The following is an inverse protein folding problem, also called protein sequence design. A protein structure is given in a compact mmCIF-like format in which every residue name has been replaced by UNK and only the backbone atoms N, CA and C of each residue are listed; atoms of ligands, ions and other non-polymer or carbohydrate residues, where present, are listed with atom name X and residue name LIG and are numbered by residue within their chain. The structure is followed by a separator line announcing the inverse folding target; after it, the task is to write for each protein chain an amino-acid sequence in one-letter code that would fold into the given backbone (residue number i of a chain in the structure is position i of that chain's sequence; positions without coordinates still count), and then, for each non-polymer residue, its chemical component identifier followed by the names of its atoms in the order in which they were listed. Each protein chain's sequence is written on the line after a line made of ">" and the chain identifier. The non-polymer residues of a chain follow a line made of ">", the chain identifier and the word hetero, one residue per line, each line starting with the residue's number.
data_IF_975290263310
#
_entry.id   IF_975290263310
#
_cell.length_a   1.000
_cell.length_b   1.000
_cell.length_c   1.000
_cell.angle_alpha   90.00
_cell.angle_beta   90.00
_cell.angle_gamma   90.00
#
_symmetry.space_group_name_H-M   'P 1'
#
loop_
_entity.id
_entity.type
_entity.pdbx_description
1 polymer ?
#
# COMPACT_ATOMS: atom_id res chain seq x y z
N UNK A 1 -0.06 -6.39 -45.67
CA UNK A 1 1.51 -7.07 -44.46
C UNK A 1 1.31 -6.23 -43.35
N UNK A 2 0.74 -4.79 -43.21
CA UNK A 2 1.23 -4.21 -42.15
C UNK A 2 0.05 -4.10 -41.03
N UNK A 3 -1.09 -4.68 -40.78
CA UNK A 3 -1.79 -5.36 -39.90
C UNK A 3 -1.78 -6.32 -38.91
N UNK A 4 -0.51 -7.22 -39.53
CA UNK A 4 0.29 -8.27 -38.97
C UNK A 4 1.37 -7.57 -37.83
N UNK A 5 2.13 -6.70 -38.60
CA UNK A 5 2.91 -5.82 -37.99
C UNK A 5 2.26 -4.63 -36.34
N UNK A 6 1.25 -3.95 -36.94
CA UNK A 6 0.29 -3.73 -36.17
C UNK A 6 -0.33 -4.60 -35.00
N UNK A 7 -0.57 -5.75 -35.01
CA UNK A 7 -1.09 -6.68 -33.96
C UNK A 7 0.12 -6.99 -33.19
N UNK A 8 1.56 -7.15 -33.94
CA UNK A 8 2.81 -8.07 -33.26
C UNK A 8 2.85 -6.78 -32.16
N UNK A 9 3.00 -5.27 -32.53
CA UNK A 9 3.32 -3.96 -31.61
C UNK A 9 2.26 -3.77 -30.61
N UNK A 10 1.25 -4.01 -30.84
CA UNK A 10 -0.31 -3.92 -29.53
C UNK A 10 0.31 -5.03 -28.75
N UNK A 11 0.13 -6.32 -29.20
CA UNK A 11 0.67 -7.62 -28.45
C UNK A 11 1.77 -6.87 -27.66
N UNK A 12 2.71 -7.11 -28.13
CA UNK A 12 4.18 -6.41 -27.51
C UNK A 12 3.85 -5.22 -26.29
N UNK A 13 3.62 -4.03 -26.85
CA UNK A 13 2.64 -3.21 -25.72
C UNK A 13 2.04 -3.25 -24.61
N UNK A 14 1.37 -4.34 -24.93
CA UNK A 14 0.41 -4.83 -23.85
C UNK A 14 0.92 -5.52 -22.69
N UNK A 15 2.01 -6.24 -23.00
CA UNK A 15 2.63 -7.42 -22.38
C UNK A 15 3.91 -6.82 -21.31
N UNK A 16 4.38 -5.44 -21.60
CA UNK A 16 5.39 -4.40 -21.23
C UNK A 16 4.53 -4.02 -20.51
N UNK A 17 3.37 -2.93 -20.62
CA UNK A 17 2.90 -1.91 -20.00
C UNK A 17 2.35 -2.60 -18.67
N UNK A 18 2.18 -4.10 -18.34
CA UNK A 18 1.60 -4.31 -17.38
C UNK A 18 2.10 -4.07 -15.83
N UNK A 19 3.91 -3.69 -15.85
CA UNK A 19 4.29 -3.62 -14.78
C UNK A 19 4.55 -2.22 -14.25
N UNK A 20 3.69 -1.42 -14.65
CA UNK A 20 3.71 0.01 -14.29
C UNK A 20 2.34 0.62 -13.29
N UNK A 21 1.56 -0.81 -12.63
CA UNK A 21 0.82 -0.68 -11.31
C UNK A 21 1.35 -1.27 -10.01
N UNK A 22 2.09 -0.88 -9.63
CA UNK A 22 2.74 -0.84 -8.45
C UNK A 22 1.69 0.33 -7.35
N UNK A 23 0.53 -0.23 -6.82
CA UNK A 23 -0.47 0.58 -5.85
C UNK A 23 0.50 0.37 -4.95
N UNK A 24 0.88 1.43 -4.28
CA UNK A 24 1.57 1.73 -2.90
C UNK A 24 0.53 1.48 -1.80
N UNK A 25 -0.05 0.79 -1.36
CA UNK A 25 -1.15 0.48 -0.49
C UNK A 25 -1.13 1.53 0.47
N UNK A 26 -1.85 2.75 0.23
CA UNK A 26 -1.89 4.17 1.41
C UNK A 26 -3.36 3.88 1.97
N UNK A 27 -2.92 4.12 3.41
CA UNK A 27 -4.01 4.71 4.26
C UNK A 27 -4.05 6.24 5.03
N UNK A 28 -5.34 6.53 5.09
CA UNK A 28 -5.52 7.55 5.82
C UNK A 28 -5.80 7.47 7.66
N UNK A 29 -5.66 6.10 8.38
CA UNK A 29 -5.28 6.05 9.44
C UNK A 29 -4.52 6.37 10.24
N UNK A 30 -4.25 7.67 10.50
CA UNK A 30 -3.15 8.57 11.12
C UNK A 30 -3.98 9.11 12.13
N UNK A 31 -3.13 9.06 13.16
CA UNK A 31 -3.28 9.79 14.49
C UNK A 31 -3.55 11.19 14.03
N UNK A 32 -4.34 11.48 14.65
CA UNK A 32 -4.34 13.33 15.06
C UNK A 32 -3.22 14.42 15.19
N UNK A 33 -2.13 14.19 16.37
CA UNK A 33 -1.49 14.80 16.18
C UNK A 33 0.19 14.33 15.51
N UNK A 34 0.37 13.11 14.57
CA UNK A 34 0.91 12.82 13.85
C UNK A 34 0.68 12.81 12.26
N UNK A 35 -0.33 14.03 12.12
CA UNK A 35 -1.06 14.27 10.66
C UNK A 35 0.36 15.12 10.07
N UNK A 36 0.79 14.88 8.96
CA UNK A 36 1.51 16.19 8.44
C UNK A 36 0.55 16.72 7.83
N UNK A 37 0.69 17.88 7.57
CA UNK A 37 -0.51 18.83 6.71
C UNK A 37 -0.18 18.60 5.22
N UNK A 38 -1.07 18.70 4.60
CA UNK A 38 -0.95 18.70 3.04
C UNK A 38 -1.99 19.75 2.23
N UNK A 39 -2.42 20.20 3.15
CA UNK A 39 -3.45 21.26 2.59
C UNK A 39 -3.37 22.69 3.09
N UNK A 40 -4.50 23.85 2.30
CA UNK A 40 -4.15 25.08 2.90
C UNK A 40 -5.80 25.10 4.51
N UNK A 41 -5.23 26.19 5.38
CA UNK A 41 -6.34 26.50 6.54
C UNK A 41 -7.69 26.53 5.49
N UNK A 42 -8.50 25.85 5.70
CA UNK A 42 -9.94 26.23 4.91
C UNK A 42 -10.37 25.47 3.58
N UNK A 43 -9.12 24.34 3.57
CA UNK A 43 -9.94 23.77 2.59
C UNK A 43 -10.93 22.63 2.52
N UNK A 44 -11.38 22.43 1.39
CA UNK A 44 -12.72 21.70 1.30
C UNK A 44 -12.57 20.40 1.52
N UNK A 45 -13.26 19.90 1.83
CA UNK A 45 -13.04 18.31 1.84
C UNK A 45 -12.13 17.31 0.67
N UNK A 46 -13.30 17.97 -0.72
CA UNK A 46 -12.94 17.78 -2.56
C UNK A 46 -11.41 18.18 -2.81
N UNK A 47 -11.40 19.46 -2.25
CA UNK A 47 -9.91 19.93 -2.90
C UNK A 47 -9.21 18.93 -2.11
N UNK A 48 -8.95 18.63 -0.62
CA UNK A 48 -8.31 17.89 -0.05
C UNK A 48 -7.60 16.73 -0.80
N UNK A 49 -8.82 15.74 -1.52
CA UNK A 49 -9.25 14.54 -1.92
C UNK A 49 -8.43 14.78 -3.31
N UNK A 50 -8.74 15.77 -3.92
CA UNK A 50 -7.81 16.02 -5.20
C UNK A 50 -6.62 16.37 -5.56
N UNK A 51 -5.82 16.54 -4.00
CA UNK A 51 -4.73 16.74 -3.99
C UNK A 51 -3.73 15.23 -3.70
N UNK A 52 -4.82 13.99 -3.55
CA UNK A 52 -4.55 12.97 -3.11
C UNK A 52 -4.08 12.89 -1.75
N UNK A 53 -4.99 13.33 -0.79
CA UNK A 53 -4.59 13.48 0.52
C UNK A 53 -5.68 13.35 1.18
N UNK A 54 -5.87 12.93 2.55
CA UNK A 54 -6.54 12.45 3.38
C UNK A 54 -7.43 13.35 4.06
N UNK A 55 -8.55 13.69 4.52
CA UNK A 55 -9.54 14.67 5.04
C UNK A 55 -10.45 14.19 6.01
N UNK A 56 -9.78 14.75 7.43
CA UNK A 56 -11.06 14.36 8.48
C UNK A 56 -10.66 15.82 9.17
N UNK A 57 -12.16 16.22 9.84
CA UNK A 57 -12.20 17.38 10.71
C UNK A 57 -12.45 17.15 12.31
N UNK A 58 -12.72 15.94 12.51
CA UNK A 58 -13.53 15.48 14.15
C UNK A 58 -12.73 15.69 14.82
N UNK A 59 -11.52 16.32 14.53
CA UNK A 59 -10.43 16.68 15.55
C UNK A 59 -10.00 18.19 15.36
N UNK A 60 -10.13 18.75 16.77
CA UNK A 60 -9.70 20.34 16.34
C UNK A 60 -8.25 20.44 16.81
N UNK A 61 -7.52 21.54 16.12
CA UNK A 61 -5.74 21.98 16.82
C UNK A 61 -5.18 21.10 15.89
N UNK A 62 -5.62 20.50 14.91
CA UNK A 62 -4.90 19.41 13.90
C UNK A 62 -5.25 19.46 12.71
N UNK A 63 -4.09 19.32 11.60
CA UNK A 63 -4.71 19.36 10.14
C UNK A 63 -5.51 18.73 9.87
N UNK A 64 -6.71 19.36 8.83
CA UNK A 64 -7.61 18.35 8.66
C UNK A 64 -7.33 17.86 7.25
N UNK A 65 -6.39 18.18 6.31
CA UNK A 65 -6.20 18.00 5.43
C UNK A 65 -4.47 17.52 5.61
N UNK A 66 -4.63 16.15 5.47
CA UNK A 66 -2.91 15.87 5.66
C UNK A 66 -3.03 14.36 4.82
N UNK A 67 -1.43 14.14 4.73
CA UNK A 67 -0.98 12.94 3.84
C UNK A 67 -1.88 11.85 4.30
N UNK A 68 -1.60 10.81 3.04
CA UNK A 68 -1.82 9.17 3.32
C UNK A 68 0.19 8.87 4.22
N UNK A 69 -0.39 7.50 5.01
CA UNK A 69 1.18 6.52 5.07
C UNK A 69 0.97 6.02 4.39
N UNK A 70 2.13 5.18 3.89
CA UNK A 70 1.88 3.98 3.40
C UNK A 70 1.49 2.84 4.45
N UNK A 71 1.48 1.30 3.90
CA UNK A 71 0.74 0.50 4.86
C UNK A 71 1.66 -0.36 4.83
N UNK A 72 2.85 -0.39 5.53
CA UNK A 72 3.93 -1.19 5.46
C UNK A 72 3.24 -2.72 6.24
N UNK A 73 1.96 -2.79 6.42
CA UNK A 73 1.47 -4.75 6.16
C UNK A 73 1.67 -5.43 5.19
N UNK A 74 2.49 -5.83 5.01
CA UNK A 74 2.66 -7.97 4.10
C UNK A 74 1.44 -8.18 4.82
N UNK A 75 0.22 -7.95 4.10
CA UNK A 75 -0.90 -9.28 4.53
C UNK A 75 -0.16 -9.72 5.73
N UNK A 76 -0.25 -9.81 7.27
CA UNK A 76 0.23 -10.22 8.52
C UNK A 76 -0.14 -11.83 8.75
N UNK A 77 0.18 -12.85 7.32
CA UNK A 77 -0.03 -14.14 7.94
C UNK A 77 0.49 -15.04 6.41
N UNK A 78 0.86 -13.85 5.47
CA UNK A 78 1.58 -15.45 4.13
C UNK A 78 2.88 -14.89 3.58
N UNK A 79 3.49 -13.69 3.98
CA UNK A 79 4.60 -13.81 4.19
C UNK A 79 5.51 -13.93 5.27
N UNK A 80 5.14 -14.58 6.15
CA UNK A 80 5.85 -15.17 7.48
C UNK A 80 5.75 -16.97 6.77
N UNK A 81 4.59 -17.00 6.43
CA UNK A 81 3.92 -18.05 6.37
C UNK A 81 4.97 -19.24 5.31
N UNK A 82 5.64 -18.13 3.64
CA UNK A 82 6.15 -18.65 3.27
C UNK A 82 7.64 -18.98 3.46
N UNK A 83 8.28 -17.73 4.54
CA UNK A 83 9.55 -17.98 4.89
C UNK A 83 9.55 -18.79 6.07
N UNK A 84 8.27 -19.30 6.47
CA UNK A 84 8.50 -20.60 7.63
C UNK A 84 8.70 -21.88 7.00
N UNK A 85 7.99 -21.68 6.02
CA UNK A 85 7.64 -22.89 4.93
C UNK A 85 8.89 -23.44 4.35
N UNK A 86 9.52 -22.17 3.97
CA UNK A 86 10.72 -22.28 3.34
C UNK A 86 11.88 -22.86 4.52
N UNK A 87 11.71 -22.18 5.68
CA UNK A 87 12.96 -22.90 6.84
C UNK A 87 12.96 -24.36 6.98
N UNK A 88 11.47 -24.55 6.83
CA UNK A 88 10.77 -26.31 7.53
C UNK A 88 11.31 -27.56 6.60
N UNK A 89 11.45 -26.55 5.23
CA UNK A 89 12.24 -27.93 4.00
C UNK A 89 13.87 -27.72 4.26
N UNK A 90 14.52 -27.06 4.75
CA UNK A 90 16.39 -26.56 4.90
C UNK A 90 16.52 -27.21 6.61
N UNK A 91 15.38 -27.94 7.64
CA UNK A 91 15.92 -28.08 9.01
C UNK A 91 15.20 -29.02 9.30
N UNK A 92 15.53 -30.00 9.35
CA UNK A 92 15.26 -31.78 9.56
C UNK A 92 15.77 -31.38 11.36
N UNK A 93 14.28 -30.85 12.34
CA UNK A 93 14.49 -30.76 13.09
C UNK A 93 13.31 -30.27 14.59
N UNK A 94 12.75 -31.53 15.15
CA UNK A 94 11.70 -31.51 16.27
C UNK A 94 11.10 -30.18 16.29
N UNK A 95 9.58 -29.75 16.52
CA UNK A 95 9.42 -28.61 16.71
C UNK A 95 9.15 -28.70 18.50
N UNK A 96 9.28 -27.94 19.16
CA UNK A 96 8.86 -27.66 20.69
C UNK A 96 8.91 -25.62 20.72
N UNK A 97 7.64 -25.57 21.20
CA UNK A 97 7.46 -24.46 22.19
C UNK A 97 6.27 -23.63 21.38
N UNK A 98 5.15 -23.57 21.32
CA UNK A 98 4.34 -21.76 21.68
C UNK A 98 4.23 -21.51 22.95
N UNK A 99 4.41 -20.26 23.03
CA UNK A 99 4.06 -19.41 23.94
C UNK A 99 4.44 -18.03 23.63
N UNK A 100 3.05 -17.20 23.43
CA UNK A 100 2.27 -16.52 24.87
C UNK A 100 2.35 -15.13 24.60
N UNK A 101 1.58 -14.52 23.49
CA UNK A 101 1.49 -12.88 23.94
C UNK A 101 0.31 -11.92 24.72
N UNK A 102 1.08 -11.54 25.64
CA UNK A 102 -0.49 -10.71 26.20
C UNK A 102 -1.26 -10.13 25.21
#
# INVERSE_FOLDING_TARGET
>A
MEHRVIYVLVLVCALTLSSLAQGQQETCTVAPHHRDNCGSPGITPSQCKDKGCCFDNTVRGVPWCYYPVAVDNPPEGMASVALWGLRMQNQGGNPMGAQGSP
#
